data_IF_774172457770
#
_entry.id   IF_774172457770
#
_cell.length_a   1.000
_cell.length_b   1.000
_cell.length_c   1.000
_cell.angle_alpha   90.00
_cell.angle_beta   90.00
_cell.angle_gamma   90.00
#
_symmetry.space_group_name_H-M   'P 1'
#
loop_
_entity.id
_entity.type
_entity.pdbx_description
1 polymer ?
#
# COMPACT_ATOMS: atom_id res chain seq x y z
N UNK A 1 -1.87 34.68 -12.93
CA UNK A 1 -1.30 33.06 -11.64
C UNK A 1 -0.78 32.25 -12.50
N UNK A 2 0.53 32.16 -11.21
CA UNK A 2 1.56 31.32 -11.94
C UNK A 2 1.31 29.63 -12.43
N UNK A 3 1.49 29.18 -13.42
CA UNK A 3 1.08 27.72 -13.72
C UNK A 3 2.18 26.98 -12.54
N UNK A 4 1.50 26.22 -11.77
CA UNK A 4 1.73 25.45 -10.71
C UNK A 4 2.31 24.08 -11.01
N UNK A 5 3.48 23.88 -11.15
CA UNK A 5 4.20 22.20 -11.21
C UNK A 5 3.28 21.40 -11.59
N UNK A 6 2.07 20.86 -9.93
CA UNK A 6 1.63 19.89 -9.84
C UNK A 6 0.60 19.48 -10.84
N UNK A 7 -0.19 20.69 -11.26
CA UNK A 7 -1.39 20.36 -12.17
C UNK A 7 -0.63 20.07 -13.63
N UNK A 8 0.35 20.48 -14.15
CA UNK A 8 1.34 19.59 -15.08
C UNK A 8 1.34 18.54 -15.40
N UNK A 9 1.93 17.74 -14.08
CA UNK A 9 2.08 16.70 -13.66
C UNK A 9 1.21 15.18 -14.25
N UNK A 10 0.18 15.64 -14.27
CA UNK A 10 -1.02 14.92 -14.96
C UNK A 10 -0.81 13.71 -14.98
N UNK A 11 -1.01 12.28 -15.60
CA UNK A 11 -1.10 11.30 -15.52
C UNK A 11 0.16 10.62 -14.97
N UNK A 12 1.16 11.14 -14.47
CA UNK A 12 2.40 10.70 -13.56
C UNK A 12 2.07 11.06 -12.09
N UNK A 13 0.64 12.30 -11.66
CA UNK A 13 0.18 12.05 -10.40
C UNK A 13 0.08 10.38 -9.90
N UNK A 14 1.12 10.56 -8.57
CA UNK A 14 0.86 8.95 -7.77
C UNK A 14 -0.56 9.54 -6.82
N UNK A 15 -0.85 11.05 -6.18
CA UNK A 15 -2.31 10.81 -5.26
C UNK A 15 -1.25 10.92 -3.95
N UNK A 16 -0.15 11.21 -3.90
CA UNK A 16 0.36 10.80 -2.53
C UNK A 16 -0.14 11.99 -1.17
N UNK A 17 -0.82 13.30 -1.53
CA UNK A 17 -1.26 13.63 -0.66
C UNK A 17 0.06 15.19 -0.29
N UNK A 18 0.82 14.96 -0.74
CA UNK A 18 2.16 15.92 -0.21
C UNK A 18 1.87 16.83 -0.56
N UNK A 19 1.08 17.39 -1.83
CA UNK A 19 0.92 18.98 -2.11
C UNK A 19 -0.62 19.44 -1.16
N UNK A 20 -0.94 18.74 -0.53
CA UNK A 20 -2.37 18.82 0.16
C UNK A 20 -1.43 19.40 1.38
N UNK A 21 -1.14 18.64 2.21
CA UNK A 21 -0.07 18.65 3.52
C UNK A 21 0.38 19.77 3.29
N UNK A 22 1.32 20.26 2.57
CA UNK A 22 2.31 21.09 2.08
C UNK A 22 1.77 22.60 2.46
N UNK A 23 0.30 22.27 1.76
CA UNK A 23 -0.53 24.05 1.45
C UNK A 23 -0.69 24.58 2.76
N UNK A 24 -0.20 25.78 3.26
CA UNK A 24 -0.29 26.04 4.75
C UNK A 24 -2.03 27.56 4.59
N UNK A 25 -2.67 27.20 3.25
CA UNK A 25 -4.07 27.82 2.98
C UNK A 25 -5.08 26.67 2.64
N UNK A 26 -4.91 25.70 2.91
CA UNK A 26 -5.48 24.33 2.61
C UNK A 26 -6.11 24.70 1.29
N UNK A 27 -5.37 25.24 0.56
CA UNK A 27 -6.02 25.67 -1.19
C UNK A 27 -6.06 24.23 -2.24
N UNK A 28 -5.38 23.55 -1.37
CA UNK A 28 -5.61 22.32 -2.40
C UNK A 28 -6.15 21.06 -1.50
N UNK A 29 -7.14 20.49 -2.78
CA UNK A 29 -7.89 19.30 -2.43
C UNK A 29 -7.41 17.76 -3.28
N UNK A 30 -7.91 16.96 -3.11
CA UNK A 30 -7.40 15.64 -3.47
C UNK A 30 -8.95 14.84 -4.30
N UNK A 31 -10.03 15.57 -4.84
CA UNK A 31 -11.16 14.88 -4.84
C UNK A 31 -10.25 13.48 -6.08
N UNK A 32 -11.85 12.32 -5.89
CA UNK A 32 -11.71 11.22 -6.70
C UNK A 32 -11.74 12.16 -8.70
N UNK A 33 -11.42 11.63 -9.05
CA UNK A 33 -10.83 12.28 -10.75
C UNK A 33 -12.49 11.33 -11.30
N UNK A 34 -12.66 11.47 -12.79
CA UNK A 34 -13.33 10.54 -13.27
C UNK A 34 -13.17 9.03 -13.36
N UNK A 35 -11.73 8.65 -13.09
CA UNK A 35 -11.15 7.45 -13.01
C UNK A 35 -11.57 6.99 -11.75
N UNK A 36 -11.73 7.71 -11.05
CA UNK A 36 -12.26 7.39 -8.97
C UNK A 36 -10.50 7.12 -8.68
N UNK A 37 -9.84 8.13 -8.89
CA UNK A 37 -8.31 8.45 -8.56
C UNK A 37 -8.27 9.58 -7.60
N UNK A 38 -7.35 9.55 -6.44
CA UNK A 38 -7.29 10.99 -5.80
C UNK A 38 -6.13 11.98 -6.55
N UNK A 39 -6.76 13.29 -6.92
CA UNK A 39 -6.05 14.01 -7.85
C UNK A 39 -5.83 15.44 -7.23
N UNK A 40 -4.57 16.31 -7.23
CA UNK A 40 -5.02 17.94 -6.95
C UNK A 40 -5.67 18.87 -7.90
N UNK A 41 -6.63 19.20 -6.97
CA UNK A 41 -7.09 20.65 -7.46
C UNK A 41 -7.25 21.56 -6.44
N UNK A 42 -6.76 23.07 -7.56
CA UNK A 42 -6.21 24.29 -6.39
C UNK A 42 -7.44 24.84 -6.36
N UNK A 43 -7.76 25.55 -5.11
CA UNK A 43 -8.94 26.56 -5.01
C UNK A 43 -8.17 27.76 -5.33
N UNK A 44 -8.29 28.43 -6.38
CA UNK A 44 -7.53 29.44 -6.65
C UNK A 44 -7.92 31.31 -5.72
N UNK A 45 -8.85 31.00 -5.07
CA UNK A 45 -9.61 32.12 -3.93
C UNK A 45 -8.28 31.75 -2.99
N UNK A 46 -8.06 30.33 -2.54
CA UNK A 46 -7.46 30.53 -0.97
C UNK A 46 -5.69 30.32 -1.50
N UNK A 47 -5.67 30.17 -2.92
CA UNK A 47 -3.79 30.18 -3.01
C UNK A 47 -3.38 31.22 -3.03
N UNK A 48 -2.25 31.35 -2.65
CA UNK A 48 -0.97 32.54 -2.54
C UNK A 48 -0.09 32.46 -3.49
N UNK A 49 -0.26 31.52 -3.99
CA UNK A 49 1.25 31.10 -5.65
C UNK A 49 2.63 31.00 -4.24
N UNK A 50 2.37 30.41 -3.36
CA UNK A 50 3.72 30.67 -2.57
C UNK A 50 4.86 29.02 -2.90
N UNK A 51 4.57 28.12 -4.00
CA UNK A 51 5.03 27.49 -4.68
C UNK A 51 5.36 25.90 -4.09
N UNK A 52 4.92 26.38 -2.64
CA UNK A 52 5.29 24.91 -1.89
C UNK A 52 4.54 23.82 -2.07
N UNK A 53 3.45 23.35 -3.14
CA UNK A 53 3.29 21.91 -3.64
C UNK A 53 4.17 21.88 -4.21
N UNK A 54 4.37 22.45 -5.34
CA UNK A 54 5.49 22.21 -6.02
C UNK A 54 7.12 21.71 -6.02
N UNK A 55 7.59 22.45 -4.70
CA UNK A 55 8.78 22.28 -4.03
C UNK A 55 8.64 21.20 -3.15
N UNK A 56 7.02 20.26 -2.78
CA UNK A 56 7.25 18.86 -2.14
C UNK A 56 6.85 18.03 -3.19
N UNK A 57 6.43 18.35 -4.04
CA UNK A 57 5.88 16.70 -5.07
C UNK A 57 7.42 16.14 -5.49
N UNK A 58 6.75 14.80 -5.07
CA UNK A 58 7.95 13.93 -5.22
C UNK A 58 8.32 13.67 -7.12
N UNK A 59 7.37 14.03 -7.74
CA UNK A 59 7.34 14.04 -8.92
C UNK A 59 8.32 14.87 -9.35
N UNK A 60 7.96 16.22 -8.99
CA UNK A 60 8.68 17.46 -9.35
C UNK A 60 10.16 17.41 -8.67
N UNK A 61 10.30 17.12 -7.40
CA UNK A 61 11.63 17.38 -6.69
C UNK A 61 11.93 15.63 -6.23
N UNK A 62 12.35 14.58 -6.77
CA UNK A 62 12.55 13.32 -6.42
C UNK A 62 12.78 13.52 -5.29
N UNK A 63 12.80 13.08 -3.72
CA UNK A 63 13.36 12.31 -2.71
C UNK A 63 15.00 11.53 -2.63
N UNK A 64 15.53 11.93 -2.02
CA UNK A 64 16.91 10.86 -1.90
C UNK A 64 16.44 9.38 -1.54
N UNK A 65 16.45 8.19 -2.10
CA UNK A 65 16.46 7.13 -2.72
C UNK A 65 17.38 6.28 -2.14
N UNK A 66 17.93 4.98 -1.76
CA UNK A 66 18.97 4.15 -1.54
C UNK A 66 18.40 2.73 -2.63
N UNK A 67 19.59 2.27 -2.86
CA UNK A 67 19.52 0.84 -2.59
C UNK A 67 19.38 -0.16 -1.60
N UNK A 68 19.01 -1.35 -1.97
CA UNK A 68 19.08 -2.13 -0.46
C UNK A 68 20.39 -2.46 -0.25
N UNK A 69 21.16 -2.43 0.98
CA UNK A 69 22.28 -2.43 1.38
C UNK A 69 22.17 -3.60 2.13
N UNK A 70 21.47 -4.71 2.64
CA UNK A 70 20.99 -5.99 2.69
C UNK A 70 19.53 -6.36 3.07
N UNK A 71 20.03 -7.87 3.30
CA UNK A 71 18.77 -8.51 2.78
C UNK A 71 18.00 -9.34 3.99
N UNK A 72 17.24 -9.35 4.57
CA UNK A 72 16.82 -10.68 5.88
C UNK A 72 15.64 -11.23 4.80
N UNK A 73 15.76 -12.44 5.99
CA UNK A 73 14.02 -13.16 6.02
C UNK A 73 13.91 -13.39 7.44
N UNK A 74 12.11 -12.96 7.89
CA UNK A 74 11.82 -13.39 9.11
C UNK A 74 10.37 -13.84 9.25
N UNK A 75 9.62 -13.91 10.52
CA UNK A 75 8.52 -13.90 11.18
C UNK A 75 8.44 -13.35 12.32
N UNK A 76 7.17 -13.29 12.85
CA UNK A 76 6.84 -12.83 14.06
C UNK A 76 6.66 -13.94 14.81
N UNK A 77 7.14 -14.44 16.18
CA UNK A 77 7.15 -16.28 16.47
C UNK A 77 5.81 -16.10 17.46
N UNK A 78 4.76 -15.09 17.92
CA UNK A 78 3.51 -15.19 17.87
C UNK A 78 2.67 -15.67 16.69
N UNK A 79 2.06 -17.00 17.21
CA UNK A 79 1.69 -17.88 15.64
C UNK A 79 0.29 -16.80 15.56
N UNK A 80 -0.04 -16.89 16.59
CA UNK A 80 -1.66 -15.77 16.20
C UNK A 80 -1.89 -14.64 15.89
N UNK A 81 -0.59 -13.77 16.22
CA UNK A 81 0.01 -12.12 14.97
C UNK A 81 -0.10 -13.08 13.47
N UNK A 82 0.89 -13.84 13.27
CA UNK A 82 1.81 -14.50 12.01
C UNK A 82 0.29 -15.17 11.82
N UNK A 83 -0.53 -15.81 11.91
CA UNK A 83 -1.84 -16.05 11.37
C UNK A 83 -2.45 -14.80 10.66
N UNK A 84 -3.01 -13.77 11.28
CA UNK A 84 -3.29 -12.66 11.25
C UNK A 84 -2.78 -11.65 10.27
N UNK A 85 -1.75 -12.31 9.67
CA UNK A 85 -0.83 -11.19 8.75
C UNK A 85 -0.53 -11.95 7.90
N UNK A 86 -0.26 -10.97 6.57
CA UNK A 86 -0.24 -10.85 5.40
C UNK A 86 0.77 -12.04 4.84
N UNK A 87 1.98 -12.24 5.43
CA UNK A 87 2.99 -12.75 5.28
C UNK A 87 3.53 -13.27 6.78
N UNK A 88 4.99 -13.17 6.97
CA UNK A 88 5.53 -13.54 8.63
C UNK A 88 5.35 -12.58 9.67
N UNK A 89 4.72 -11.15 9.19
CA UNK A 89 4.14 -10.83 10.20
C UNK A 89 4.94 -9.44 10.72
N UNK A 90 6.28 -9.59 10.18
CA UNK A 90 7.40 -8.66 10.69
C UNK A 90 6.70 -6.86 10.75
N UNK A 91 6.30 -6.42 9.64
CA UNK A 91 5.07 -4.91 10.04
C UNK A 91 4.71 -4.85 11.64
N UNK A 92 4.08 -6.37 12.04
CA UNK A 92 3.62 -6.54 13.34
C UNK A 92 4.50 -5.93 14.53
N UNK A 93 5.77 -7.23 14.39
CA UNK A 93 6.73 -7.38 15.00
C UNK A 93 7.55 -5.59 15.12
N UNK A 94 7.80 -5.07 13.73
CA UNK A 94 8.43 -3.24 13.85
C UNK A 94 6.85 -2.89 14.87
N UNK A 95 5.92 -2.75 14.71
CA UNK A 95 4.82 -2.07 14.77
C UNK A 95 4.59 -2.09 16.48
N UNK A 96 4.66 -3.74 16.65
CA UNK A 96 5.13 -3.50 18.55
C UNK A 96 5.86 -3.10 19.00
N UNK A 97 7.02 -3.30 18.26
CA UNK A 97 8.54 -2.66 19.22
C UNK A 97 8.06 -0.67 19.23
N UNK A 98 7.92 -0.07 18.49
CA UNK A 98 7.24 1.14 18.40
C UNK A 98 6.32 1.73 19.39
N UNK A 99 5.73 0.71 19.45
CA UNK A 99 4.30 0.93 20.74
C UNK A 99 4.71 0.71 21.73
N UNK A 100 5.46 -0.34 22.15
CA UNK A 100 5.94 -0.69 23.56
C UNK A 100 7.37 0.36 23.64
N UNK A 101 7.38 1.00 22.88
CA UNK A 101 8.49 2.32 23.28
C UNK A 101 7.44 3.71 23.44
N UNK A 102 6.63 3.53 23.72
CA UNK A 102 5.66 5.03 23.67
C UNK A 102 5.49 5.50 22.27
N UNK A 103 5.61 4.91 21.29
CA UNK A 103 5.68 5.64 20.08
C UNK A 103 4.41 5.31 19.13
N UNK A 104 3.87 5.97 17.81
CA UNK A 104 2.71 5.86 17.06
C UNK A 104 3.19 5.26 15.78
N UNK A 105 1.97 4.63 15.62
CA UNK A 105 2.22 3.65 14.20
C UNK A 105 1.20 3.74 13.72
N UNK A 106 1.45 4.45 11.93
CA UNK A 106 0.56 5.19 11.07
C UNK A 106 0.37 3.91 9.72
N UNK A 107 -0.97 3.89 9.15
CA UNK A 107 -0.76 2.69 8.34
C UNK A 107 -1.86 2.80 7.69
N UNK A 108 -2.44 2.31 6.77
CA UNK A 108 -3.39 1.97 5.94
C UNK A 108 -5.18 1.13 6.52
N UNK A 109 -6.26 1.60 6.69
CA UNK A 109 -7.13 1.01 7.29
C UNK A 109 -8.06 1.15 6.39
N UNK A 110 -9.50 0.20 6.74
CA UNK A 110 -10.80 0.08 6.36
C UNK A 110 -11.28 1.12 6.79
N UNK A 111 -12.07 1.97 6.86
CA UNK A 111 -13.19 2.86 7.11
C UNK A 111 -14.71 2.43 6.20
N UNK A 112 -15.63 1.69 7.15
CA UNK A 112 -16.66 1.10 7.01
C UNK A 112 -17.95 1.63 7.08
N UNK A 113 -18.07 3.21 8.02
CA UNK A 113 -18.87 4.12 8.36
C UNK A 113 -19.82 4.51 6.54
N UNK A 114 -20.33 4.05 5.90
CA UNK A 114 -20.85 4.33 4.88
C UNK A 114 -20.49 4.14 3.81
N UNK A 115 -19.97 4.75 2.91
CA UNK A 115 -18.93 4.33 1.50
C UNK A 115 -17.68 3.46 2.36
N UNK A 116 -17.73 2.60 1.72
CA UNK A 116 -16.72 1.67 1.90
C UNK A 116 -15.17 3.08 1.30
N UNK A 117 -13.87 2.77 2.69
CA UNK A 117 -12.85 3.79 1.97
C UNK A 117 -11.80 3.18 3.00
N UNK A 118 -10.42 3.28 2.19
CA UNK A 118 -8.98 2.85 2.47
C UNK A 118 -8.35 4.13 3.04
N UNK A 119 -8.54 4.58 4.36
CA UNK A 119 -7.74 5.51 4.54
C UNK A 119 -6.65 5.33 5.72
N UNK A 120 -5.93 6.59 5.72
CA UNK A 120 -4.60 6.25 6.64
C UNK A 120 -4.87 7.01 7.84
N UNK A 121 -4.32 6.33 9.07
CA UNK A 121 -4.76 6.03 10.31
C UNK A 121 -3.52 5.76 10.93
N UNK A 122 -3.72 6.54 12.21
CA UNK A 122 -3.10 6.02 13.68
C UNK A 122 -3.28 5.05 14.35
N UNK A 123 -2.32 4.00 14.87
CA UNK A 123 -2.80 2.73 16.22
C UNK A 123 -3.85 3.18 16.76
N UNK A 124 -3.63 4.31 17.69
CA UNK A 124 -4.56 5.23 18.40
C UNK A 124 -5.57 5.35 17.99
N UNK A 125 -6.12 5.75 16.57
CA UNK A 125 -7.16 5.74 16.21
C UNK A 125 -8.18 4.50 16.21
N UNK A 126 -7.75 3.70 15.66
CA UNK A 126 -8.00 2.62 14.74
C UNK A 126 -8.07 1.07 15.19
N UNK A 127 -6.52 0.82 16.26
CA UNK A 127 -6.01 -0.16 16.68
C UNK A 127 -5.03 -1.05 15.53
N UNK A 128 -4.10 -1.41 15.98
CA UNK A 128 -2.83 -2.08 15.44
C UNK A 128 -3.40 -2.98 14.19
N UNK A 129 -4.34 -3.72 15.15
CA UNK A 129 -5.49 -4.72 14.03
C UNK A 129 -5.83 -4.39 12.65
N UNK A 130 -6.45 -3.21 12.38
CA UNK A 130 -6.84 -2.40 11.72
C UNK A 130 -6.16 -2.00 10.61
N UNK A 131 -4.78 -1.82 10.68
CA UNK A 131 -3.46 -1.40 10.08
C UNK A 131 -2.91 -2.53 9.50
N UNK A 132 -3.14 -4.01 9.82
CA UNK A 132 -2.60 -4.91 9.13
C UNK A 132 -3.53 -5.74 8.09
N UNK A 133 -2.27 -6.92 7.85
CA UNK A 133 -2.60 -6.89 6.16
C UNK A 133 -2.50 -6.17 5.62
N UNK A 134 -2.58 -6.70 3.94
CA UNK A 134 -2.25 -5.97 2.73
C UNK A 134 -3.73 -6.03 2.21
N UNK A 135 -3.84 -4.60 1.55
CA UNK A 135 -4.78 -3.88 1.17
C UNK A 135 -4.41 -3.09 -0.32
N UNK A 136 -5.21 -3.96 -1.39
CA UNK A 136 -4.49 -3.77 -2.23
C UNK A 136 -6.01 -2.85 -3.25
N UNK A 137 -5.45 -1.66 -2.88
CA UNK A 137 -6.26 -0.09 -3.50
C UNK A 137 -5.63 1.19 -2.88
N UNK A 138 -5.90 2.38 -3.92
CA UNK A 138 -5.29 3.65 -3.51
C UNK A 138 -5.68 3.73 -1.81
N UNK A 139 -4.99 4.30 -1.24
CA UNK A 139 -5.46 5.05 0.12
C UNK A 139 -5.50 6.43 -0.08
N UNK A 140 -6.42 6.88 0.83
CA UNK A 140 -6.66 8.25 1.03
C UNK A 140 -5.85 8.82 2.15
N UNK A 141 -4.98 9.74 2.64
CA UNK A 141 -3.55 9.43 3.16
C UNK A 141 -4.42 11.30 4.02
N UNK A 142 -5.46 11.99 3.09
CA UNK A 142 -5.75 13.11 3.89
C UNK A 142 -4.87 13.55 4.65
N UNK A 143 -5.28 14.23 5.80
CA UNK A 143 -3.97 15.44 6.56
C UNK A 143 -2.55 14.53 7.21
N UNK A 144 -3.01 13.04 7.31
CA UNK A 144 -1.77 12.39 8.03
C UNK A 144 -0.30 12.74 8.21
N UNK A 145 -0.27 13.46 7.67
CA UNK A 145 1.50 13.75 7.12
C UNK A 145 1.63 14.82 8.02
N UNK A 146 0.65 15.68 8.20
CA UNK A 146 0.56 16.60 9.21
C UNK A 146 0.84 16.59 10.61
N UNK A 147 -0.33 15.30 10.75
CA UNK A 147 -0.20 14.73 12.11
C UNK A 147 1.50 13.91 12.28
N UNK A 148 1.73 13.41 11.32
CA UNK A 148 2.88 12.43 11.69
C UNK A 148 3.71 13.31 12.19
N UNK A 149 3.70 14.69 11.14
CA UNK A 149 5.25 16.12 11.86
C UNK A 149 4.98 16.71 12.91
N UNK A 150 3.67 16.74 13.71
CA UNK A 150 3.31 17.59 15.00
C UNK A 150 4.09 16.36 15.89
N UNK A 151 3.62 14.80 15.69
CA UNK A 151 4.25 13.91 16.55
C UNK A 151 5.93 13.70 16.77
N UNK A 152 6.52 13.83 15.66
CA UNK A 152 7.77 14.23 15.21
C UNK A 152 8.60 15.21 15.87
N UNK A 153 8.03 16.10 16.33
CA UNK A 153 8.46 17.44 16.43
C UNK A 153 8.05 17.67 18.10
N UNK A 154 7.48 16.82 18.42
CA UNK A 154 7.14 16.67 20.08
C UNK A 154 8.25 15.37 20.19
N UNK A 155 9.26 14.98 19.87
CA UNK A 155 10.05 14.11 20.28
C UNK A 155 9.89 12.63 20.15
N UNK A 156 8.15 12.41 19.54
CA UNK A 156 7.62 11.10 20.02
C UNK A 156 8.39 10.23 18.55
N UNK A 157 8.57 9.17 18.84
CA UNK A 157 9.18 8.07 17.71
C UNK A 157 7.70 7.41 16.83
N UNK A 158 7.87 7.81 15.52
CA UNK A 158 6.85 7.50 14.67
C UNK A 158 7.17 6.09 13.59
N UNK A 159 6.19 5.48 13.41
CA UNK A 159 6.45 4.48 12.28
C UNK A 159 5.30 4.64 10.99
N UNK A 160 5.48 5.16 10.01
CA UNK A 160 4.95 5.09 8.71
C UNK A 160 5.02 4.00 7.81
N UNK A 161 3.98 3.28 7.34
CA UNK A 161 4.04 2.24 6.70
C UNK A 161 2.94 2.73 5.40
N UNK A 162 3.67 2.58 4.20
CA UNK A 162 2.91 2.78 3.00
C UNK A 162 3.35 2.26 1.62
N UNK A 163 2.37 2.98 0.56
CA UNK A 163 3.24 2.49 -0.56
C UNK A 163 4.66 3.39 -1.32
N UNK A 164 5.42 3.09 -1.89
CA UNK A 164 6.72 3.63 -1.85
C UNK A 164 6.59 5.12 -2.56
N UNK A 165 5.41 5.54 -2.88
CA UNK A 165 5.40 6.79 -3.86
C UNK A 165 4.48 7.38 -2.33
N UNK A 166 3.57 7.18 -1.32
CA UNK A 166 3.55 7.43 -0.48
C UNK A 166 4.67 7.94 0.85
N UNK A 167 5.55 6.91 0.69
CA UNK A 167 6.54 7.00 1.37
C UNK A 167 7.37 8.58 0.73
N UNK A 168 8.03 7.97 -0.41
CA UNK A 168 8.22 9.63 -1.04
C UNK A 168 7.47 10.78 -0.97
N UNK A 169 5.85 10.66 -0.70
CA UNK A 169 4.96 11.98 -0.41
C UNK A 169 5.62 12.28 1.01
N UNK A 170 5.63 11.86 2.00
CA UNK A 170 6.12 11.93 3.37
C UNK A 170 7.47 12.52 3.23
N UNK A 171 8.48 12.15 2.81
CA UNK A 171 9.83 12.36 2.91
C UNK A 171 9.82 13.96 2.22
N UNK A 172 8.81 14.08 0.83
CA UNK A 172 9.13 15.28 0.11
C UNK A 172 8.44 16.25 1.04
N UNK A 173 7.58 15.70 1.95
CA UNK A 173 6.91 16.71 2.96
C UNK A 173 7.46 17.37 3.77
N UNK A 174 8.02 16.52 4.84
CA UNK A 174 8.59 16.65 5.93
C UNK A 174 10.25 17.76 5.73
N UNK A 175 10.89 17.28 4.16
CA UNK A 175 12.21 18.41 3.75
C UNK A 175 13.11 18.05 4.74
N UNK A 176 13.13 17.49 5.82
CA UNK A 176 14.28 16.88 7.04
C UNK A 176 14.27 15.32 6.88
N UNK A 177 14.77 15.01 7.61
CA UNK A 177 15.39 13.63 8.22
C UNK A 177 14.70 14.32 9.97
N UNK A 178 14.06 13.06 10.03
CA UNK A 178 13.80 12.71 11.60
C UNK A 178 14.49 11.35 12.13
N UNK A 179 15.46 11.51 12.98
CA UNK A 179 15.62 9.98 14.27
C UNK A 179 14.61 9.29 14.60
N UNK A 180 13.59 9.96 15.11
CA UNK A 180 12.79 9.77 15.55
C UNK A 180 11.48 9.01 14.39
N UNK A 181 11.94 9.27 12.74
CA UNK A 181 11.37 8.36 11.99
C UNK A 181 11.24 7.27 11.48
N UNK A 182 10.35 5.97 11.64
CA UNK A 182 10.77 4.89 10.57
C UNK A 182 10.04 4.56 9.70
N UNK A 183 10.42 4.70 8.39
CA UNK A 183 9.18 4.52 7.35
C UNK A 183 10.03 3.25 6.69
N UNK A 184 8.34 2.09 6.36
CA UNK A 184 8.33 1.12 5.74
C UNK A 184 7.90 1.28 4.25
N UNK A 185 7.97 0.95 3.33
CA UNK A 185 7.55 0.26 2.52
C UNK A 185 7.23 -0.82 1.77
N UNK A 186 6.40 -1.82 1.00
CA UNK A 186 6.50 -3.08 0.14
C UNK A 186 6.86 -2.63 -1.14
N UNK A 187 6.78 -3.80 -1.84
CA UNK A 187 7.16 -4.16 -2.72
C UNK A 187 5.44 -3.71 -3.39
N UNK A 188 5.00 -2.75 -4.37
CA UNK A 188 4.26 -2.55 -4.78
C UNK A 188 4.32 -2.91 -6.39
N UNK A 189 3.07 -3.43 -6.79
CA UNK A 189 2.82 -3.43 -7.80
C UNK A 189 1.49 -2.75 -8.87
N UNK A 190 1.30 -1.49 -7.87
CA UNK A 190 0.29 -0.88 -8.39
C UNK A 190 -1.30 -0.67 -7.63
N UNK A 191 -2.24 0.40 -7.86
CA UNK A 191 -3.51 0.05 -6.94
C UNK A 191 -4.24 0.40 -7.77
N UNK A 192 -5.68 -0.20 -8.03
CA UNK A 192 -7.15 0.02 -9.02
C UNK A 192 -7.46 1.32 -7.76
N UNK A 193 -8.24 2.05 -8.34
CA UNK A 193 -9.40 2.82 -7.27
C UNK A 193 -10.26 2.03 -6.25
N UNK A 194 -10.74 3.18 -5.06
CA UNK A 194 -11.43 2.54 -4.18
C UNK A 194 -12.95 2.48 -4.74
N UNK A 195 -13.42 3.83 -5.79
CA UNK A 195 -14.18 3.66 -6.82
C UNK A 195 -14.83 2.70 -7.15
N UNK A 196 -13.65 1.53 -8.50
CA UNK A 196 -13.70 0.63 -8.84
C UNK A 196 -13.85 -0.46 -7.56
N UNK A 197 -13.50 -0.75 -6.69
CA UNK A 197 -13.35 -1.60 -5.35
C UNK A 197 -15.12 -1.68 -4.80
N UNK A 198 -15.64 -0.56 -4.92
CA UNK A 198 -17.01 -0.20 -4.46
C UNK A 198 -18.11 -0.96 -5.34
N UNK A 199 -17.70 -0.65 -6.70
CA UNK A 199 -18.46 -1.32 -7.88
C UNK A 199 -18.05 -3.05 -8.35
N UNK A 200 -17.13 -3.52 -7.79
CA UNK A 200 -16.92 -4.61 -7.64
C UNK A 200 -17.53 -5.48 -6.31
N UNK A 201 -17.48 -4.75 -5.37
CA UNK A 201 -18.63 -5.13 -3.91
C UNK A 201 -19.73 -5.45 -4.17
N UNK A 202 -20.18 -4.47 -5.52
CA UNK A 202 -21.68 -4.31 -5.44
C UNK A 202 -21.69 -5.47 -6.83
N UNK A 203 -20.70 -5.66 -7.85
CA UNK A 203 -21.43 -6.73 -8.51
C UNK A 203 -21.18 -8.26 -8.33
N UNK A 204 -20.23 -8.36 -7.28
CA UNK A 204 -20.20 -9.68 -6.58
C UNK A 204 -21.09 -9.72 -5.17
N UNK A 205 -21.91 -8.26 -5.10
CA UNK A 205 -23.18 -8.91 -4.05
C UNK A 205 -22.62 -8.48 -2.66
N UNK A 206 -21.59 -7.94 -2.57
CA UNK A 206 -21.10 -7.52 -0.99
C UNK A 206 -20.99 -6.16 -0.84
N UNK A 207 -21.57 -4.79 -1.69
CA UNK A 207 -21.37 -3.55 -1.19
C UNK A 207 -21.52 -3.07 0.72
N UNK A 208 -22.32 -4.05 1.37
CA UNK A 208 -22.76 -4.22 2.79
C UNK A 208 -21.77 -4.39 3.52
N UNK A 209 -19.98 -5.06 3.31
CA UNK A 209 -18.97 -5.77 3.87
C UNK A 209 -18.81 -5.14 4.67
N UNK A 210 -18.29 -5.72 6.30
CA UNK A 210 -17.66 -4.95 7.40
C UNK A 210 -16.47 -5.46 7.25
N UNK A 211 -15.79 -6.08 7.04
CA UNK A 211 -14.50 -6.55 6.54
C UNK A 211 -14.38 -7.01 5.44
N UNK A 212 -13.43 -6.77 5.05
CA UNK A 212 -12.55 -7.05 3.62
C UNK A 212 -11.11 -7.91 3.90
N UNK A 213 -11.03 -8.54 3.15
CA UNK A 213 -9.56 -9.24 3.33
C UNK A 213 -8.94 -9.83 1.88
N UNK A 214 -8.36 -9.33 1.57
CA UNK A 214 -7.69 -9.40 0.39
C UNK A 214 -6.33 -10.82 0.28
N UNK A 215 -6.50 -11.31 1.32
CA UNK A 215 -5.05 -11.99 1.02
C UNK A 215 -5.75 -13.29 2.52
N UNK A 216 -6.79 -13.89 2.63
CA UNK A 216 -7.25 -15.02 3.81
C UNK A 216 -5.66 -16.11 3.48
N UNK A 217 -5.33 -16.72 4.63
CA UNK A 217 -4.06 -17.60 4.56
C UNK A 217 -4.37 -18.84 3.90
N UNK A 218 -5.67 -19.43 3.55
CA UNK A 218 -6.59 -20.50 3.56
C UNK A 218 -6.89 -20.40 1.98
N UNK A 219 -6.62 -21.43 1.28
CA UNK A 219 -6.13 -22.07 -0.19
C UNK A 219 -7.38 -21.45 -1.41
N UNK A 220 -8.26 -20.31 -0.70
CA UNK A 220 -8.40 -19.71 -1.46
C UNK A 220 -8.52 -18.12 -1.51
N UNK A 221 -7.86 -17.93 -3.30
CA UNK A 221 -7.49 -16.41 -3.66
C UNK A 221 -9.04 -15.96 -4.02
N UNK A 222 -9.88 -15.23 -3.08
CA UNK A 222 -10.61 -14.32 -3.02
C UNK A 222 -10.34 -13.31 -4.64
N UNK A 223 -11.40 -13.81 -5.58
CA UNK A 223 -11.81 -12.70 -6.21
C UNK A 223 -11.32 -11.27 -6.41
N UNK A 224 -10.54 -10.95 -5.47
CA UNK A 224 -9.58 -9.65 -5.50
C UNK A 224 -8.72 -9.25 -5.59
N UNK A 225 -8.04 -10.69 -6.64
CA UNK A 225 -6.84 -10.65 -7.28
C UNK A 225 -7.50 -10.11 -8.79
N UNK A 226 -8.64 -10.22 -9.41
CA UNK A 226 -9.01 -9.73 -10.28
C UNK A 226 -9.03 -8.59 -10.22
N UNK A 227 -9.35 -7.39 -9.22
CA UNK A 227 -9.00 -5.93 -9.26
C UNK A 227 -8.26 -5.57 -9.35
N UNK A 228 -6.73 -6.35 -9.24
CA UNK A 228 -5.52 -6.16 -9.41
C UNK A 228 -4.77 -6.51 -10.97
N UNK A 229 -6.02 -6.85 -11.96
CA UNK A 229 -5.65 -7.11 -13.34
C UNK A 229 -5.84 -5.90 -13.94
N UNK A 230 -4.01 -5.97 -14.42
CA UNK A 230 -3.25 -4.86 -15.62
C UNK A 230 -3.99 -3.83 -15.72
N UNK A 231 -5.65 -3.59 -16.22
CA UNK A 231 -5.95 -3.16 -16.73
C UNK A 231 -7.05 -1.56 -15.60
N UNK A 232 -6.85 -1.97 -14.52
CA UNK A 232 -7.80 -1.20 -13.42
C UNK A 232 -6.58 -0.12 -12.62
N UNK A 233 -5.42 -0.36 -13.15
CA UNK A 233 -4.29 0.16 -12.36
C UNK A 233 -4.15 1.83 -12.72
N UNK A 234 -3.88 2.98 -11.16
CA UNK A 234 -3.58 4.54 -11.89
C UNK A 234 -2.90 4.58 -12.55
N UNK A 235 -2.66 5.00 -13.63
CA UNK A 235 -2.08 5.09 -14.92
C UNK A 235 -0.36 5.73 -14.57
N UNK A 236 -0.50 6.13 -13.54
CA UNK A 236 0.96 6.44 -12.68
C UNK A 236 1.73 5.23 -12.36
N UNK A 237 1.12 4.00 -12.11
CA UNK A 237 1.43 3.03 -11.96
C UNK A 237 1.98 2.00 -13.24
N UNK A 238 1.96 2.72 -14.07
CA UNK A 238 2.21 2.09 -15.74
C UNK A 238 3.62 2.91 -15.96
N UNK A 239 3.87 3.84 -15.13
CA UNK A 239 5.20 4.56 -15.58
C UNK A 239 5.72 4.68 -13.84
N UNK A 240 5.73 3.82 -12.93
CA UNK A 240 5.65 3.69 -11.79
C UNK A 240 7.63 3.96 -11.87
N UNK A 241 7.87 4.80 -11.24
CA UNK A 241 9.65 5.49 -10.90
C UNK A 241 9.98 4.24 -9.68
N UNK A 242 9.35 3.44 -9.14
CA UNK A 242 9.96 2.55 -7.94
C UNK A 242 10.05 1.48 -8.24
N UNK A 243 10.01 1.31 -9.60
CA UNK A 243 10.14 -0.43 -9.89
C UNK A 243 11.77 -0.48 -9.99
N UNK A 244 12.61 0.53 -9.71
CA UNK A 244 14.19 0.33 -10.28
C UNK A 244 14.77 -0.24 -9.06
N UNK A 245 14.05 -0.76 -8.00
CA UNK A 245 14.47 -0.97 -6.73
C UNK A 245 15.34 0.06 -5.28
N UNK A 246 15.31 1.34 -5.83
CA UNK A 246 15.82 2.35 -5.27
C UNK A 246 14.20 3.10 -4.04
N UNK A 247 14.86 3.00 -2.80
CA UNK A 247 13.41 2.97 -2.09
C UNK A 247 14.09 4.69 -0.89
N UNK A 248 13.19 5.32 -0.95
CA UNK A 248 12.89 6.61 0.59
C UNK A 248 13.14 5.69 1.52
N UNK A 249 11.89 4.58 1.53
CA UNK A 249 12.05 3.89 3.36
C UNK A 249 12.96 3.49 3.92
N UNK A 250 13.03 3.66 4.60
CA UNK A 250 14.22 2.86 5.59
C UNK A 250 14.26 1.21 5.54
N UNK A 251 13.50 0.56 5.41
CA UNK A 251 12.85 -0.94 5.35
C UNK A 251 11.59 -1.09 3.85
N UNK A 252 12.29 -2.11 3.02
CA UNK A 252 11.18 -2.66 2.57
C UNK A 252 10.64 -3.58 2.58
N UNK A 253 9.11 -4.17 3.16
CA UNK A 253 8.99 -5.78 3.11
C UNK A 253 8.37 -6.16 2.17
N UNK A 254 8.41 -7.56 1.46
CA UNK A 254 7.28 -8.12 0.82
C UNK A 254 7.05 -9.53 1.53
N UNK A 255 6.04 -10.48 0.61
CA UNK A 255 6.27 -12.32 0.74
C UNK A 255 7.63 -12.33 0.22
N UNK A 256 8.28 -13.36 0.79
CA UNK A 256 9.20 -14.04 0.30
C UNK A 256 8.89 -14.74 -0.44
N UNK A 257 8.21 -14.42 -1.83
CA UNK A 257 8.11 -15.43 -3.02
C UNK A 257 9.36 -16.01 -3.38
N UNK A 258 9.30 -18.00 -4.03
CA UNK A 258 10.17 -18.24 -4.56
C UNK A 258 11.51 -19.00 -3.21
N UNK A 259 10.87 -18.55 -2.44
CA UNK A 259 11.89 -18.91 -0.77
C UNK A 259 12.30 -20.78 -1.09
N UNK A 260 11.05 -21.65 -1.44
CA UNK A 260 11.39 -22.72 -1.76
C UNK A 260 12.23 -23.48 -2.78
N UNK A 261 12.46 -22.57 -3.89
CA UNK A 261 14.02 -22.16 -4.69
C UNK A 261 15.01 -21.95 -4.22
N UNK A 262 15.09 -21.15 -3.45
CA UNK A 262 16.21 -21.22 -2.31
C UNK A 262 16.54 -21.86 -1.38
N UNK A 263 15.33 -22.62 -0.49
CA UNK A 263 15.64 -23.66 0.73
C UNK A 263 14.16 -24.23 0.09
N UNK A 264 14.07 -25.26 -0.11
CA UNK A 264 12.49 -25.96 0.23
C UNK A 264 12.30 -26.20 1.62
N UNK A 265 13.28 -26.58 2.61
CA UNK A 265 13.01 -26.92 4.13
C UNK A 265 12.08 -25.14 4.74
N UNK A 266 12.82 -24.28 4.08
CA UNK A 266 12.51 -23.19 4.74
C UNK A 266 11.11 -22.97 4.47
N UNK A 267 10.12 -23.22 3.49
CA UNK A 267 8.62 -22.85 3.27
C UNK A 267 8.15 -23.20 4.25
N UNK A 268 6.96 -22.46 4.77
CA UNK A 268 6.27 -22.32 6.24
C UNK A 268 5.11 -21.93 5.35
N UNK A 269 4.14 -22.15 5.01
CA UNK A 269 2.51 -21.93 4.92
C UNK A 269 1.88 -20.70 5.56
N UNK A 270 2.38 -20.71 6.62
CA UNK A 270 2.35 -19.32 7.82
C UNK A 270 2.70 -18.22 7.05
N UNK A 271 3.76 -18.32 6.07
CA UNK A 271 4.43 -16.95 5.22
C UNK A 271 5.53 -16.40 5.92
N UNK A 272 6.39 -16.07 4.69
CA UNK A 272 7.86 -15.49 5.36
C UNK A 272 7.60 -14.25 4.94
N UNK A 273 8.23 -13.11 5.67
CA UNK A 273 8.04 -12.01 4.89
C UNK A 273 9.75 -11.72 5.12
N UNK A 274 9.81 -11.07 3.34
CA UNK A 274 11.54 -10.52 2.72
C UNK A 274 11.71 -9.19 3.55
N UNK A 275 12.62 -8.78 3.93
CA UNK A 275 12.97 -7.63 4.47
C UNK A 275 14.13 -7.07 4.07
N UNK A 276 14.41 -6.09 3.06
CA UNK A 276 15.41 -5.38 2.23
C UNK A 276 15.57 -4.15 3.38
N UNK A 277 16.89 -4.06 3.65
CA UNK A 277 17.13 -2.49 4.33
C UNK A 277 17.65 -1.97 3.57
N UNK A 278 17.35 -0.31 3.28
CA UNK A 278 17.47 0.72 2.58
C UNK A 278 19.17 1.84 3.05
N UNK A 279 18.49 2.16 4.34
CA UNK A 279 19.76 2.72 4.91
C UNK A 279 20.33 2.02 6.38
N UNK A 280 21.09 3.30 6.64
CA UNK A 280 21.59 2.65 8.28
C UNK A 280 20.51 2.80 9.15
N UNK A 281 19.39 3.91 9.28
CA UNK A 281 18.14 3.86 10.10
C UNK A 281 17.59 2.33 9.93
N UNK A 282 17.43 1.82 8.73
CA UNK A 282 16.67 0.54 8.51
C UNK A 282 17.41 -0.59 9.59
N UNK A 283 18.86 -0.29 9.11
CA UNK A 283 19.81 -1.45 10.40
C UNK A 283 19.82 -1.32 11.59
N UNK A 284 19.43 0.03 11.90
CA UNK A 284 19.66 0.49 13.68
C UNK A 284 18.25 -0.04 14.12
N UNK A 285 16.94 0.04 13.09
CA UNK A 285 15.64 -0.54 14.13
C UNK A 285 15.72 -2.36 14.03
N UNK A 286 16.51 -2.93 12.77
CA UNK A 286 16.38 -4.04 12.75
C UNK A 286 17.42 -4.99 13.82
N UNK A 287 18.74 -4.26 14.12
CA UNK A 287 19.05 -4.68 15.29
C UNK A 287 18.49 -4.63 16.67
N UNK A 288 17.42 -3.43 16.64
CA UNK A 288 16.78 -3.42 17.93
C UNK A 288 15.61 -3.95 18.05
N UNK A 289 15.43 -5.04 16.66
CA UNK A 289 14.04 -5.82 16.69
C UNK A 289 14.88 -7.49 17.43
N UNK A 290 15.96 -7.37 16.50
CA UNK A 290 16.30 -8.90 16.95
C UNK A 290 16.75 -9.08 18.51
N UNK A 291 17.11 -8.09 19.22
CA UNK A 291 17.53 -7.67 20.83
C UNK A 291 16.11 -7.77 21.45
N UNK A 292 15.09 -7.21 21.15
CA UNK A 292 13.93 -6.96 21.68
C UNK A 292 12.30 -7.53 21.37
N UNK A 293 12.84 -8.54 20.60
CA UNK A 293 11.11 -8.49 19.86
C UNK A 293 11.07 -9.90 19.33
N UNK A 294 9.98 -10.70 19.82
CA UNK A 294 9.47 -12.08 20.07
C UNK A 294 9.04 -12.66 18.25
N UNK A 295 10.62 -12.15 17.63
CA UNK A 295 10.78 -12.63 16.19
C UNK A 295 11.95 -13.27 15.92
N UNK A 296 11.60 -13.98 14.32
CA UNK A 296 13.09 -14.68 13.77
C UNK A 296 13.10 -14.10 12.71
N UNK A 297 14.49 -13.32 12.78
CA UNK A 297 15.51 -12.62 12.12
C UNK A 297 16.46 -13.12 10.94
N UNK A 298 16.55 -13.47 9.64
CA UNK A 298 17.81 -14.49 9.28
C UNK A 298 18.41 -13.32 8.61
N UNK A 299 20.04 -13.49 8.06
CA UNK A 299 20.29 -12.36 6.88
C UNK A 299 20.33 -13.44 5.71
N UNK A 300 20.05 -12.72 4.60
CA UNK A 300 20.37 -13.68 3.49
C UNK A 300 20.65 -13.06 2.42
N UNK A 301 21.80 -13.45 1.70
CA UNK A 301 22.23 -12.86 0.36
C UNK A 301 21.27 -12.33 -0.50
N UNK A 302 22.02 -11.06 -0.59
CA UNK A 302 21.34 -10.58 -1.83
C UNK A 302 21.24 -10.85 -3.08
N UNK A 303 21.25 -11.89 -3.10
CA UNK A 303 21.41 -12.98 -4.94
C UNK A 303 20.10 -13.14 -5.23
N UNK A 304 19.75 -14.04 -3.41
CA UNK A 304 18.38 -14.49 -3.57
C UNK A 304 17.11 -13.03 -3.62
N UNK A 305 17.68 -12.39 -2.70
CA UNK A 305 16.14 -11.16 -2.81
C UNK A 305 16.00 -10.83 -4.13
N UNK A 306 17.46 -11.06 -4.86
CA UNK A 306 17.43 -10.39 -6.26
C UNK A 306 15.75 -11.01 -7.02
N UNK A 307 15.17 -11.60 -7.12
CA UNK A 307 14.26 -12.87 -7.78
C UNK A 307 12.72 -11.70 -7.81
N UNK A 308 12.93 -11.42 -6.03
CA UNK A 308 11.58 -10.30 -5.72
C UNK A 308 11.68 -8.81 -5.99
N UNK A 309 12.91 -8.72 -5.86
CA UNK A 309 13.48 -6.96 -6.31
C UNK A 309 13.34 -7.07 -7.85
N UNK A 310 13.72 -8.07 -8.63
CA UNK A 310 13.73 -8.05 -10.37
C UNK A 310 12.39 -8.23 -10.41
N UNK A 311 11.35 -8.85 -9.81
CA UNK A 311 9.79 -8.88 -10.20
C UNK A 311 9.82 -7.46 -10.11
N UNK A 312 9.67 -6.41 -9.12
CA UNK A 312 9.53 -5.25 -9.40
C UNK A 312 9.93 -4.37 -10.12
N UNK A 313 11.36 -4.59 -10.82
CA UNK A 313 11.70 -3.75 -12.01
C UNK A 313 10.67 -4.51 -13.19
N UNK A 314 9.97 -5.68 -13.35
CA UNK A 314 9.38 -6.21 -14.28
C UNK A 314 8.41 -5.15 -14.88
N UNK A 315 7.57 -4.81 -13.67
CA UNK A 315 6.32 -3.93 -13.71
C UNK A 315 5.80 -2.96 -15.16
N UNK A 316 7.18 -2.26 -15.76
CA UNK A 316 6.47 -2.35 -16.88
C UNK A 316 6.07 -2.69 -18.08
N UNK A 317 6.86 -3.61 -18.22
CA UNK A 317 7.17 -4.14 -20.08
C UNK A 317 5.83 -4.86 -20.58
N UNK A 318 5.43 -6.39 -19.95
CA UNK A 318 4.70 -6.83 -20.76
C UNK A 318 3.14 -7.49 -20.25
N UNK A 319 2.80 -6.77 -19.05
CA UNK A 319 1.44 -6.94 -18.50
C UNK A 319 0.56 -5.24 -18.58
N UNK A 320 1.04 -4.40 -18.45
CA UNK A 320 0.62 -3.16 -17.99
C UNK A 320 0.69 -2.46 -19.67
N UNK A 321 -0.48 -3.32 -20.25
CA UNK A 321 -0.90 -2.25 -21.58
C UNK A 321 -1.55 -1.15 -21.48
N UNK A 322 -1.26 -0.11 -21.60
CA UNK A 322 -2.06 1.52 -21.35
C UNK A 322 -3.37 1.20 -22.04
N UNK A 323 -3.33 1.21 -23.62
CA UNK A 323 -4.88 0.94 -24.07
C UNK A 323 -5.76 0.22 -23.50
N UNK A 324 -5.20 -1.05 -23.65
CA UNK A 324 -6.22 -1.41 -22.88
C UNK A 324 -6.89 -1.07 -21.46
N UNK A 325 -5.66 -1.06 -20.49
CA UNK A 325 -6.11 -0.12 -19.33
C UNK A 325 -7.30 1.42 -19.79
N UNK A 326 -6.94 1.87 -20.43
CA UNK A 326 -7.51 3.35 -20.87
C UNK A 326 -9.00 2.68 -21.62
N UNK A 327 -9.45 1.57 -22.08
CA UNK A 327 -10.34 1.64 -22.81
C UNK A 327 -11.31 0.72 -21.84
N UNK A 328 -10.56 0.02 -20.60
CA UNK A 328 -11.92 -1.16 -19.99
C UNK A 328 -12.09 -0.04 -18.91
N UNK A 329 -11.25 0.96 -18.38
CA UNK A 329 -11.86 2.21 -17.55
C UNK A 329 -13.07 2.87 -18.08
N UNK A 330 -12.58 3.62 -19.31
CA UNK A 330 -13.22 3.83 -20.05
C UNK A 330 -14.79 3.77 -20.44
N UNK A 331 -15.27 1.99 -20.29
CA UNK A 331 -16.09 1.54 -20.91
C UNK A 331 -16.53 1.03 -19.22
N UNK A 332 -15.87 1.25 -18.56
CA UNK A 332 -16.62 1.00 -16.69
C UNK A 332 -17.50 2.09 -16.06
N UNK A 333 -16.74 3.60 -16.96
CA UNK A 333 -17.37 4.54 -16.16
C UNK A 333 -18.70 5.35 -17.33
N UNK A 334 -18.46 4.84 -18.64
CA UNK A 334 -19.71 4.81 -19.86
C UNK A 334 -20.85 3.97 -19.62
N UNK A 335 -20.25 2.66 -19.92
CA UNK A 335 -21.49 1.89 -20.09
C UNK A 335 -21.79 0.79 -18.72
N UNK A 336 -21.05 1.16 -17.29
CA UNK A 336 -20.78 0.45 -16.47
C UNK A 336 -20.29 -0.83 -16.51
N UNK A 337 -20.15 -1.21 -14.85
CA UNK A 337 -18.73 -2.75 -14.54
C UNK A 337 -19.11 -4.06 -14.96
N UNK A 338 -20.37 -3.67 -14.94
CA UNK A 338 -20.77 -5.26 -15.74
C UNK A 338 -20.42 -5.46 -17.18
N UNK A 339 -20.93 -4.58 -17.77
CA UNK A 339 -20.99 -4.37 -19.08
C UNK A 339 -19.45 -4.15 -19.68
N UNK A 340 -18.47 -3.35 -18.85
CA UNK A 340 -17.20 -3.68 -19.33
C UNK A 340 -16.60 -4.69 -19.05
N UNK A 341 -17.12 -5.37 -18.32
CA UNK A 341 -16.49 -6.68 -17.56
C UNK A 341 -16.95 -7.73 -18.86
N UNK A 342 -17.98 -7.71 -19.71
CA UNK A 342 -18.21 -8.81 -20.57
C UNK A 342 -17.11 -8.35 -21.71
N UNK A 343 -17.51 -6.71 -22.09
CA UNK A 343 -16.45 -6.28 -23.16
C UNK A 343 -14.74 -7.24 -23.11
N UNK A 344 -14.33 -7.14 -22.21
CA UNK A 344 -12.94 -7.52 -21.47
C UNK A 344 -12.62 -8.69 -21.24
N UNK A 345 -13.78 -9.54 -21.36
CA UNK A 345 -13.32 -10.79 -20.80
C UNK A 345 -13.30 -11.27 -19.51
N UNK A 346 -13.87 -10.27 -18.44
CA UNK A 346 -13.71 -10.37 -16.63
C UNK A 346 -15.14 -10.99 -16.22
N UNK A 347 -16.33 -10.94 -17.18
CA UNK A 347 -17.64 -11.29 -16.86
C UNK A 347 -17.24 -12.86 -16.14
N UNK A 348 -18.05 -13.22 -15.04
CA UNK A 348 -18.70 -13.81 -14.21
C UNK A 348 -20.00 -13.82 -13.99
N UNK A 349 -20.91 -15.18 -14.66
CA UNK A 349 -22.15 -15.26 -14.75
C UNK A 349 -22.82 -15.29 -13.26
N UNK A 350 -23.99 -15.23 -12.97
CA UNK A 350 -24.58 -15.17 -11.60
C UNK A 350 -24.10 -16.77 -11.55
N UNK A 351 -24.73 -17.40 -12.32
CA UNK A 351 -24.68 -19.02 -11.89
C UNK A 351 -22.95 -19.12 -10.88
N UNK A 352 -21.82 -18.63 -11.89
CA UNK A 352 -20.44 -18.36 -10.91
C UNK A 352 -20.63 -17.62 -9.54
N UNK A 353 -21.38 -16.82 -9.43
CA UNK A 353 -21.08 -15.74 -8.54
C UNK A 353 -22.20 -16.41 -7.33
N UNK A 354 -23.10 -17.56 -7.73
CA UNK A 354 -23.50 -18.27 -6.79
C UNK A 354 -22.71 -19.22 -6.44
N UNK A 355 -22.35 -20.03 -6.88
CA UNK A 355 -21.08 -20.94 -7.10
C UNK A 355 -20.07 -20.54 -5.36
N UNK A 356 -19.45 -19.38 -5.64
CA UNK A 356 -18.63 -18.61 -5.68
C UNK A 356 -18.80 -18.23 -3.74
N UNK A 357 -20.22 -17.92 -3.83
CA UNK A 357 -20.90 -17.41 -2.44
C UNK A 357 -21.42 -18.84 -1.44
N UNK A 358 -21.65 -20.17 -2.61
CA UNK A 358 -21.88 -21.43 -1.55
C UNK A 358 -20.62 -21.59 -1.13
N UNK A 359 -19.23 -21.67 -1.96
CA UNK A 359 -17.98 -21.73 -1.33
C UNK A 359 -17.73 -21.50 -0.16
N UNK A 360 -17.75 -19.86 -0.13
CA UNK A 360 -17.57 -19.30 0.96
C UNK A 360 -18.18 -19.44 2.22
N UNK A 361 -19.88 -19.41 1.69
CA UNK A 361 -20.37 -19.85 3.44
C UNK A 361 -20.04 -21.45 3.55
N UNK A 362 -19.54 -21.87 2.56
CA UNK A 362 -19.10 -23.79 3.11
C UNK A 362 -18.20 -23.58 4.04
N UNK A 363 -17.24 -22.18 3.77
CA UNK A 363 -15.42 -22.30 4.40
C UNK A 363 -16.27 -21.74 5.55
N UNK A 364 -16.72 -20.96 5.91
CA UNK A 364 -17.20 -20.27 6.95
C UNK A 364 -17.76 -20.95 8.29
N UNK A 365 -18.44 -22.04 7.46
CA UNK A 365 -18.94 -22.90 8.71
C UNK A 365 -18.10 -23.88 8.92
N UNK A 366 -17.27 -24.51 7.96
CA UNK A 366 -16.18 -25.40 7.84
C UNK A 366 -14.89 -24.96 9.13
N UNK A 367 -15.16 -23.88 9.26
CA UNK A 367 -14.37 -22.89 10.39
C UNK A 367 -14.88 -23.21 11.48
N UNK A 368 -15.83 -22.67 11.79
CA UNK A 368 -16.67 -22.29 13.15
C UNK A 368 -16.71 -23.92 14.00
N UNK A 369 -16.66 -24.98 12.70
CA UNK A 369 -16.46 -26.65 13.37
C UNK A 369 -15.56 -26.86 13.47
N UNK A 370 -14.33 -26.72 13.22
CA UNK A 370 -13.22 -26.99 13.41
C UNK A 370 -11.84 -26.30 14.21
N UNK A 371 -12.60 -24.82 13.92
CA UNK A 371 -11.44 -24.20 14.63
C UNK A 371 -11.89 -23.84 16.27
#
# INVERSE_FOLDING_TARGET
MKSHKILSIGDLCTGCFACQNACPKNAISLPENGEGFYEPVIDEKLCIDCGLCDKTCPRVIVPTRFKAQKAYYGWINDDDIRKRSSSGGLFSAIANYVIANGGIVYGASFNYSGDIRLECHSNEEVGIEALRKSKYVQCHIGNTFRDIKTNLESGRQVMYCGTPCEVDGLKSFLRKDYENLITIDFICHGVPSMSLLRKHLEYIGLSGATEIDFRPKRESWVDFFEIRKKNRLRRSCMDCQHCNGSRAADITIADFWGVYKFNPAMFDKRGISLVLVNNDNGVHVLNSLQDNVNCTINELEMKYASYVYERDRRAPDSHYNRKLRDAYIKDVYTKGYVEANKIHGFYKSPTMLLRYHIKEALRTIKHKIIG
#
